data_IF_246970019596
#
_entry.id   IF_246970019596
#
_cell.length_a   1.000
_cell.length_b   1.000
_cell.length_c   1.000
_cell.angle_alpha   90.00
_cell.angle_beta   90.00
_cell.angle_gamma   90.00
#
_symmetry.space_group_name_H-M   'P 1'
#
loop_
_entity.id
_entity.type
_entity.pdbx_description
1 polymer ?
#
# COMPACT_ATOMS: atom_id res chain seq x y z
N UNK A 1 -8.20 9.17 26.41
CA UNK A 1 -8.88 9.46 25.17
C UNK A 1 -10.17 8.66 25.34
N UNK A 2 -11.66 9.10 25.18
CA UNK A 2 -12.77 8.33 25.16
C UNK A 2 -12.61 8.12 23.42
N UNK A 3 -12.70 6.63 23.27
CA UNK A 3 -12.79 6.34 21.86
C UNK A 3 -13.59 6.21 21.29
N UNK A 4 -14.44 5.77 22.34
CA UNK A 4 -16.33 5.55 21.84
C UNK A 4 -16.93 6.74 21.88
N UNK A 5 -16.75 7.78 22.51
CA UNK A 5 -17.40 9.25 22.29
C UNK A 5 -16.48 9.91 20.99
N UNK A 6 -15.76 10.20 20.81
CA UNK A 6 -14.79 10.60 19.93
C UNK A 6 -15.63 9.92 18.40
N UNK A 7 -16.12 8.69 18.42
CA UNK A 7 -16.45 7.87 17.50
C UNK A 7 -18.12 7.98 17.02
N UNK A 8 -18.40 8.37 18.29
CA UNK A 8 -19.78 8.60 18.57
C UNK A 8 -20.71 9.90 18.08
N UNK A 9 -19.32 11.45 18.38
CA UNK A 9 -19.60 12.45 17.43
C UNK A 9 -19.42 12.18 16.18
N UNK A 10 -18.20 11.69 15.47
CA UNK A 10 -17.98 11.66 14.11
C UNK A 10 -19.22 10.99 13.45
N UNK A 11 -19.57 10.10 14.01
CA UNK A 11 -20.89 9.23 13.35
C UNK A 11 -22.04 10.55 12.97
N UNK A 12 -22.35 11.04 14.29
CA UNK A 12 -23.40 12.27 14.40
C UNK A 12 -23.32 13.27 13.19
N UNK A 13 -21.58 13.41 12.97
CA UNK A 13 -21.35 14.79 12.08
C UNK A 13 -21.42 14.40 10.60
N UNK A 14 -20.42 13.11 10.53
CA UNK A 14 -20.75 12.30 8.87
C UNK A 14 -21.74 11.18 8.94
N UNK A 15 -22.83 10.62 9.00
CA UNK A 15 -23.28 9.52 9.21
C UNK A 15 -23.09 8.71 8.02
N UNK A 16 -23.05 9.39 6.81
CA UNK A 16 -23.48 8.25 5.83
C UNK A 16 -21.67 8.02 4.99
N UNK A 17 -21.00 7.74 6.37
CA UNK A 17 -19.24 7.52 5.88
C UNK A 17 -18.97 6.17 6.71
N UNK A 18 -19.49 5.11 6.18
CA UNK A 18 -19.76 4.09 7.34
C UNK A 18 -17.94 3.27 7.64
N UNK A 19 -17.46 3.49 6.47
CA UNK A 19 -15.75 2.83 6.03
C UNK A 19 -15.20 3.57 6.66
N UNK A 20 -15.49 5.07 6.61
CA UNK A 20 -14.09 6.07 7.32
C UNK A 20 -14.76 5.50 8.82
N UNK A 21 -15.72 5.41 9.40
CA UNK A 21 -16.11 5.53 11.07
C UNK A 21 -15.35 3.81 11.16
N UNK A 22 -15.20 2.49 10.28
CA UNK A 22 -14.60 1.72 10.73
C UNK A 22 -13.28 2.02 10.89
N UNK A 23 -12.61 2.62 10.41
CA UNK A 23 -11.54 2.67 9.88
C UNK A 23 -10.53 3.71 11.11
N UNK A 24 -11.73 4.56 11.72
CA UNK A 24 -10.99 5.52 12.91
C UNK A 24 -11.19 4.84 13.93
N UNK A 25 -12.02 3.53 14.20
CA UNK A 25 -12.51 3.12 15.05
C UNK A 25 -11.40 1.71 15.58
N UNK A 26 -10.93 1.21 14.47
CA UNK A 26 -9.71 0.06 14.26
C UNK A 26 -8.54 1.19 14.77
N UNK A 27 -8.35 2.56 14.31
CA UNK A 27 -6.70 3.21 14.53
C UNK A 27 -6.80 3.42 15.94
N UNK A 28 -8.14 4.12 16.76
CA UNK A 28 -8.43 4.50 18.07
C UNK A 28 -8.00 3.61 19.23
N UNK A 29 -8.64 2.13 18.68
CA UNK A 29 -8.58 1.00 19.66
C UNK A 29 -7.17 0.56 19.73
N UNK A 30 -6.41 0.89 18.79
CA UNK A 30 -4.68 0.48 18.78
C UNK A 30 -4.12 1.46 19.57
N UNK A 31 -4.22 2.99 19.23
CA UNK A 31 -3.34 3.78 20.14
C UNK A 31 -3.85 4.12 21.40
N UNK A 32 -5.23 4.10 21.63
CA UNK A 32 -5.28 4.95 23.07
C UNK A 32 -4.84 4.68 24.13
N UNK A 33 -4.31 3.19 24.63
CA UNK A 33 -2.92 3.26 25.61
C UNK A 33 -1.91 4.32 25.37
N UNK A 34 -1.25 4.39 24.61
CA UNK A 34 0.09 5.11 24.08
C UNK A 34 -0.86 6.86 24.17
N UNK A 35 -1.87 6.80 23.80
CA UNK A 35 -2.39 8.34 23.42
C UNK A 35 -2.52 8.79 25.10
N UNK A 36 -2.53 7.89 25.64
CA UNK A 36 -3.20 8.15 27.70
C UNK A 36 -2.49 8.66 28.35
N UNK A 37 -0.78 8.27 27.67
CA UNK A 37 0.55 8.66 28.67
C UNK A 37 0.56 9.92 28.24
N UNK A 38 0.23 11.08 27.25
CA UNK A 38 0.18 12.17 26.80
C UNK A 38 -0.82 13.17 26.87
N UNK A 39 -1.07 13.42 28.29
CA UNK A 39 -2.22 14.86 28.48
C UNK A 39 -2.33 15.93 28.03
N UNK A 40 -1.02 15.92 26.93
CA UNK A 40 -0.49 17.40 26.53
C UNK A 40 -1.93 17.32 25.29
N UNK A 41 -2.03 15.98 24.65
CA UNK A 41 -2.98 15.69 23.01
C UNK A 41 -4.00 16.33 23.72
N UNK A 42 -4.76 15.90 24.87
CA UNK A 42 -6.09 16.19 25.19
C UNK A 42 -6.18 17.50 25.79
N UNK A 43 -5.55 18.60 25.74
CA UNK A 43 -5.41 19.80 25.80
C UNK A 43 -6.09 20.89 24.60
N UNK A 44 -5.25 20.12 23.33
CA UNK A 44 -5.23 20.38 21.73
C UNK A 44 -6.27 19.91 21.23
N UNK A 45 -7.19 19.13 22.08
CA UNK A 45 -8.05 18.47 20.95
C UNK A 45 -7.37 17.55 19.54
N UNK A 46 -6.38 16.78 20.18
CA UNK A 46 -5.48 16.50 19.34
C UNK A 46 -6.28 15.64 18.17
N UNK A 47 -6.81 14.52 18.94
CA UNK A 47 -7.76 13.29 17.79
C UNK A 47 -9.28 14.05 17.56
N UNK A 48 -9.29 15.17 17.81
CA UNK A 48 -11.08 15.64 16.99
C UNK A 48 -10.34 16.33 15.93
N UNK A 49 -9.15 16.87 15.81
CA UNK A 49 -8.19 18.11 14.81
C UNK A 49 -7.72 16.40 13.61
N UNK A 50 -7.44 15.44 14.33
CA UNK A 50 -6.72 14.32 13.44
C UNK A 50 -7.83 13.36 12.64
N UNK A 51 -9.06 13.20 13.04
CA UNK A 51 -10.16 12.53 12.65
C UNK A 51 -10.74 13.82 11.61
N UNK A 52 -10.84 14.48 11.74
CA UNK A 52 -11.18 15.34 10.60
C UNK A 52 -10.32 15.58 9.30
N UNK A 53 -10.18 15.20 8.18
CA UNK A 53 -9.60 15.84 7.19
C UNK A 53 -9.56 17.68 7.12
N UNK A 54 -8.11 18.22 6.66
CA UNK A 54 -8.18 19.69 6.54
C UNK A 54 -8.91 20.08 5.57
N UNK A 55 -8.91 18.92 4.49
CA UNK A 55 -9.96 19.78 2.83
C UNK A 55 -10.60 18.57 2.46
N UNK A 56 -11.86 18.61 1.93
CA UNK A 56 -12.32 17.94 1.04
C UNK A 56 -12.78 18.84 -0.03
N UNK A 57 -12.30 18.35 -1.40
CA UNK A 57 -12.75 18.87 -2.57
C UNK A 57 -13.68 17.68 -3.35
N UNK A 58 -14.62 18.18 -3.94
CA UNK A 58 -16.03 17.09 -4.78
C UNK A 58 -16.22 18.15 -5.71
N UNK A 59 -15.85 17.71 -6.78
CA UNK A 59 -16.22 18.53 -8.30
C UNK A 59 -17.05 17.26 -9.30
N UNK A 60 -17.73 18.05 -10.08
CA UNK A 60 -18.34 17.68 -11.23
C UNK A 60 -17.21 17.26 -12.11
N UNK A 61 -17.47 16.34 -13.07
CA UNK A 61 -15.93 16.14 -14.21
C UNK A 61 -17.15 15.92 -15.24
N UNK A 62 -17.16 16.61 -16.57
CA UNK A 62 -17.76 16.55 -17.81
C UNK A 62 -16.91 16.00 -18.61
N UNK A 63 -17.10 15.08 -19.68
CA UNK A 63 -16.23 14.51 -20.27
C UNK A 63 -17.44 13.59 -21.91
N UNK A 64 -16.26 14.17 -23.05
CA UNK A 64 -17.25 13.54 -24.58
C UNK A 64 -16.86 11.75 -24.28
N UNK A 65 -17.49 10.65 -24.49
CA UNK A 65 -17.25 9.62 -24.98
C UNK A 65 -17.19 8.90 -26.51
N UNK A 66 -16.44 8.45 -26.91
CA UNK A 66 -16.19 7.99 -28.91
C UNK A 66 -17.58 7.92 -29.43
N UNK A 67 -18.35 7.91 -28.70
CA UNK A 67 -19.85 7.92 -29.44
C UNK A 67 -20.57 9.21 -29.50
N UNK A 68 -19.91 10.33 -29.16
CA UNK A 68 -19.91 11.73 -28.84
C UNK A 68 -20.96 11.98 -28.03
N UNK A 69 -21.28 10.85 -26.90
CA UNK A 69 -22.27 11.46 -25.79
C UNK A 69 -21.80 12.23 -24.53
N UNK A 70 -22.25 12.95 -24.06
CA UNK A 70 -21.80 13.71 -23.10
C UNK A 70 -21.91 12.84 -21.87
N UNK A 71 -20.96 12.85 -21.27
CA UNK A 71 -20.70 11.64 -19.49
C UNK A 71 -20.82 12.51 -18.82
N UNK A 72 -21.07 12.30 -17.33
CA UNK A 72 -20.90 13.33 -15.88
C UNK A 72 -20.23 11.49 -14.89
N UNK A 73 -19.35 12.10 -14.31
CA UNK A 73 -18.33 11.94 -13.38
C UNK A 73 -18.42 12.88 -12.00
N UNK A 74 -18.52 12.35 -10.70
CA UNK A 74 -17.90 12.83 -9.44
C UNK A 74 -16.09 12.76 -9.41
N UNK A 75 -15.66 13.70 -9.38
CA UNK A 75 -14.06 13.92 -8.43
C UNK A 75 -14.31 14.02 -7.21
N UNK A 76 -13.43 13.64 -6.78
CA UNK A 76 -12.65 13.96 -5.11
C UNK A 76 -11.23 14.09 -4.73
N UNK A 77 -11.03 14.89 -4.21
CA UNK A 77 -9.80 15.14 -2.96
C UNK A 77 -9.63 15.22 -1.81
N UNK A 78 -9.06 14.68 -1.36
CA UNK A 78 -9.26 14.49 0.53
C UNK A 78 -7.38 15.15 0.64
N UNK A 79 -7.48 15.87 1.20
CA UNK A 79 -6.14 16.61 1.92
C UNK A 79 -6.64 16.28 3.56
N UNK A 80 -5.81 15.09 3.70
CA UNK A 80 -6.09 14.58 5.24
C UNK A 80 -5.52 15.49 6.30
N UNK A 81 -4.27 15.44 6.19
CA UNK A 81 -3.02 15.96 6.81
C UNK A 81 -1.89 15.91 6.42
N UNK A 82 -1.36 17.37 6.78
CA UNK A 82 -0.11 17.31 6.26
C UNK A 82 0.98 18.15 7.07
N UNK A 83 0.95 17.66 8.32
CA UNK A 83 1.25 17.79 9.86
C UNK A 83 3.05 17.51 9.38
N UNK A 84 3.43 16.36 8.51
CA UNK A 84 4.90 15.91 8.21
C UNK A 84 4.83 16.18 6.59
N UNK A 85 4.37 16.57 5.64
CA UNK A 85 4.50 17.11 4.71
C UNK A 85 3.47 17.07 3.49
N UNK A 86 3.81 17.87 2.02
CA UNK A 86 2.73 17.66 1.23
C UNK A 86 1.92 16.50 1.53
N UNK A 87 0.56 17.08 1.04
CA UNK A 87 -0.64 15.77 1.31
C UNK A 87 -0.05 14.93 0.14
N UNK A 88 -0.10 13.44 0.49
CA UNK A 88 0.81 12.12 -0.71
C UNK A 88 -0.37 11.00 -0.80
N UNK A 89 -0.90 10.91 -1.79
CA UNK A 89 -1.82 9.32 -1.59
C UNK A 89 -2.18 9.24 -3.34
N UNK A 90 -2.38 8.49 -3.62
CA UNK A 90 -3.18 7.91 -5.21
C UNK A 90 -4.59 8.47 -5.63
N UNK A 91 -4.85 8.61 -6.84
CA UNK A 91 -6.11 8.49 -7.77
C UNK A 91 -6.48 7.39 -7.65
N UNK A 92 -7.76 7.20 -7.47
CA UNK A 92 -8.56 5.80 -7.88
C UNK A 92 -9.74 5.88 -8.51
N UNK A 93 -9.61 5.59 -10.19
CA UNK A 93 -10.98 5.08 -10.85
C UNK A 93 -11.45 4.04 -11.18
N UNK A 94 -12.72 4.14 -9.91
CA UNK A 94 -13.44 2.79 -9.82
C UNK A 94 -14.90 2.95 -9.32
N UNK A 95 -15.69 2.22 -9.93
CA UNK A 95 -17.46 2.47 -9.81
C UNK A 95 -17.45 2.78 -8.40
N UNK A 96 -16.92 1.85 -7.25
CA UNK A 96 -17.66 1.81 -6.34
C UNK A 96 -17.29 3.38 -5.60
N UNK A 97 -16.20 4.55 -5.96
CA UNK A 97 -15.73 5.55 -5.33
C UNK A 97 -16.39 6.43 -5.02
N UNK A 98 -16.89 6.70 -3.58
CA UNK A 98 -17.67 7.60 -3.01
C UNK A 98 -16.46 8.40 -1.51
N UNK A 99 -16.98 8.91 -1.02
CA UNK A 99 -16.55 10.21 -0.13
C UNK A 99 -16.17 9.39 1.29
N UNK A 100 -17.02 8.47 1.70
CA UNK A 100 -16.65 7.48 2.54
C UNK A 100 -15.08 6.71 2.47
N UNK A 101 -15.40 6.50 1.29
CA UNK A 101 -13.80 5.41 1.03
C UNK A 101 -13.13 5.81 0.63
N UNK A 102 -12.92 7.39 0.12
CA UNK A 102 -11.76 8.26 -0.08
C UNK A 102 -10.92 8.58 1.26
N UNK A 103 -12.12 9.33 1.94
CA UNK A 103 -11.70 9.85 3.71
C UNK A 103 -11.13 8.24 4.26
N UNK A 104 -11.64 6.92 4.17
CA UNK A 104 -10.81 6.02 4.80
C UNK A 104 -9.79 6.01 4.31
N UNK A 105 -9.70 5.69 3.04
CA UNK A 105 -8.23 5.18 2.48
C UNK A 105 -7.44 6.87 2.98
N UNK A 106 -7.74 7.81 2.75
CA UNK A 106 -7.04 9.22 3.35
C UNK A 106 -6.46 9.29 4.76
N UNK A 107 -6.92 8.56 5.32
CA UNK A 107 -7.23 8.38 7.09
C UNK A 107 -5.57 7.60 6.96
N UNK A 108 -5.76 6.48 6.31
CA UNK A 108 -4.94 5.40 6.81
C UNK A 108 -3.60 5.92 6.17
N UNK A 109 -4.08 6.79 4.73
CA UNK A 109 -2.65 6.51 3.95
C UNK A 109 -1.48 7.91 5.18
N UNK A 110 -2.11 8.65 5.71
CA UNK A 110 -1.62 9.89 6.47
C UNK A 110 -0.41 8.96 8.07
N UNK A 111 -1.14 7.45 7.99
CA UNK A 111 -0.37 7.15 9.04
C UNK A 111 0.85 5.93 7.97
N UNK A 112 0.16 5.12 7.04
CA UNK A 112 1.94 4.53 6.48
C UNK A 112 2.13 5.45 6.08
N UNK A 113 2.36 6.83 5.56
CA UNK A 113 3.05 7.70 4.98
C UNK A 113 4.47 8.34 6.16
N UNK A 114 3.70 8.45 7.45
CA UNK A 114 5.01 8.77 8.46
C UNK A 114 5.60 7.58 8.61
N UNK A 115 5.18 6.58 8.31
CA UNK A 115 6.01 5.06 8.88
C UNK A 115 7.31 5.50 7.94
N UNK A 116 7.41 5.82 6.40
CA UNK A 116 8.87 5.62 5.68
C UNK A 116 9.43 7.10 5.82
N UNK A 117 9.57 7.52 6.98
CA UNK A 117 10.19 8.74 7.54
C UNK A 117 10.29 9.77 6.29
N UNK A 118 10.11 9.91 5.50
CA UNK A 118 10.43 11.20 4.45
C UNK A 118 8.98 11.77 4.60
N UNK A 119 9.41 13.26 4.57
CA UNK A 119 8.32 14.10 4.32
C UNK A 119 6.45 13.93 3.61
N UNK A 120 5.83 12.98 4.04
CA UNK A 120 4.77 12.90 3.22
C UNK A 120 3.75 13.20 3.72
N UNK A 121 2.42 14.03 3.88
CA UNK A 121 1.23 13.74 4.75
C UNK A 121 0.38 13.09 4.06
N UNK A 122 -0.65 12.89 4.48
CA UNK A 122 -2.06 11.59 3.94
C UNK A 122 -2.88 12.65 3.34
N UNK A 123 -3.24 11.69 1.71
CA UNK A 123 -4.10 12.00 0.75
C UNK A 123 -5.00 11.59 -0.48
N UNK A 124 -5.80 10.98 -0.23
CA UNK A 124 -6.48 10.24 -1.69
C UNK A 124 -7.74 10.80 -2.52
N UNK A 125 -7.67 10.60 -3.88
CA UNK A 125 -8.70 10.74 -4.64
C UNK A 125 -8.95 10.19 -5.30
N UNK A 126 -10.15 10.79 -6.00
CA UNK A 126 -10.41 9.39 -7.16
C UNK A 126 -11.81 9.96 -7.79
N UNK A 127 -12.40 8.90 -8.63
CA UNK A 127 -13.49 9.24 -9.31
C UNK A 127 -14.38 8.01 -9.44
N UNK A 128 -15.74 7.89 -9.44
CA UNK A 128 -16.80 6.85 -9.79
C UNK A 128 -16.44 6.54 -11.06
N UNK A 129 -15.48 6.99 -12.28
CA UNK A 129 -15.14 6.79 -13.45
C UNK A 129 -14.80 5.22 -13.37
N UNK A 130 -15.10 4.62 -14.37
CA UNK A 130 -14.04 3.36 -14.68
C UNK A 130 -13.66 3.28 -15.95
N UNK A 131 -12.17 2.95 -15.63
CA UNK A 131 -11.21 3.03 -17.18
C UNK A 131 -11.76 1.79 -18.07
N UNK A 132 -12.23 0.72 -17.27
CA UNK A 132 -12.50 -0.67 -17.92
C UNK A 132 -13.07 -0.68 -19.39
N UNK A 133 -12.85 -1.08 -20.22
CA UNK A 133 -13.98 -1.48 -21.75
C UNK A 133 -13.82 0.33 -22.24
N UNK A 134 -12.82 1.51 -21.78
CA UNK A 134 -13.10 2.39 -22.43
C UNK A 134 -11.23 3.01 -23.53
N UNK A 135 -12.01 3.21 -24.49
CA UNK A 135 -10.47 3.29 -25.47
C UNK A 135 -9.20 4.52 -24.99
N UNK A 136 -8.37 4.37 -25.12
CA UNK A 136 -7.08 5.58 -24.72
C UNK A 136 -7.89 6.62 -25.06
N UNK A 137 -8.38 7.14 -26.36
CA UNK A 137 -9.19 8.76 -26.17
C UNK A 137 -9.63 9.05 -25.20
N UNK A 138 -10.82 7.95 -24.91
CA UNK A 138 -12.11 8.14 -23.89
C UNK A 138 -11.29 8.48 -22.40
N UNK A 139 -10.37 7.55 -22.31
CA UNK A 139 -9.48 7.97 -20.87
C UNK A 139 -8.55 9.16 -20.75
N UNK A 140 -7.83 9.42 -21.64
CA UNK A 140 -7.42 10.71 -21.95
C UNK A 140 -8.13 12.01 -21.82
N UNK A 141 -9.19 11.94 -22.56
CA UNK A 141 -10.38 12.66 -22.49
C UNK A 141 -11.10 13.07 -20.73
N UNK A 142 -11.40 12.01 -20.36
CA UNK A 142 -11.51 12.11 -18.83
C UNK A 142 -10.48 12.22 -18.08
N UNK A 143 -9.05 11.85 -17.84
CA UNK A 143 -8.04 12.51 -16.96
C UNK A 143 -8.09 14.22 -17.17
N UNK A 144 -7.75 15.08 -18.44
CA UNK A 144 -7.79 15.88 -18.49
C UNK A 144 -9.14 16.64 -17.91
N UNK A 145 -10.18 16.35 -18.19
CA UNK A 145 -11.02 17.13 -17.95
C UNK A 145 -11.08 16.76 -15.98
N UNK A 146 -10.98 15.84 -15.80
CA UNK A 146 -10.54 15.26 -14.19
C UNK A 146 -9.28 16.63 -13.74
N UNK A 147 -8.12 16.69 -14.21
CA UNK A 147 -7.31 17.48 -14.01
C UNK A 147 -7.37 19.20 -14.40
N UNK A 148 -8.94 19.34 -15.30
CA UNK A 148 -9.42 20.71 -15.16
C UNK A 148 -9.65 21.42 -14.02
N UNK A 149 -10.34 20.25 -13.07
CA UNK A 149 -10.50 20.61 -11.89
C UNK A 149 -9.58 20.83 -10.44
N UNK A 150 -8.82 19.67 -10.54
CA UNK A 150 -7.89 19.14 -9.94
C UNK A 150 -6.69 19.75 -9.48
N UNK A 151 -6.67 20.37 -10.74
CA UNK A 151 -4.90 21.60 -10.91
C UNK A 151 -4.84 22.09 -9.81
N UNK A 152 -5.93 22.67 -9.66
CA UNK A 152 -5.89 24.44 -8.39
C UNK A 152 -5.90 24.09 -7.06
N UNK A 153 -5.60 22.60 -6.64
CA UNK A 153 -5.51 22.27 -5.32
C UNK A 153 -4.54 21.19 -5.03
N UNK A 154 -3.26 20.97 -5.86
CA UNK A 154 -2.02 19.95 -5.98
C UNK A 154 -0.98 20.77 -6.66
N UNK A 155 -0.18 20.20 -6.30
CA UNK A 155 1.59 21.23 -6.62
C UNK A 155 2.54 20.59 -5.99
N UNK A 156 3.68 20.13 -6.27
CA UNK A 156 4.86 19.55 -5.76
C UNK A 156 5.22 20.13 -4.12
N UNK A 157 4.97 20.55 -3.66
CA UNK A 157 5.09 21.40 -2.49
C UNK A 157 3.62 21.22 -1.62
N UNK A 158 2.27 21.24 -2.14
CA UNK A 158 1.20 21.18 -1.43
C UNK A 158 0.12 19.66 -1.83
N UNK A 159 0.30 19.14 -2.62
CA UNK A 159 -0.33 17.79 -2.60
C UNK A 159 0.01 17.43 -3.98
N UNK A 160 0.36 15.82 -3.73
CA UNK A 160 1.26 15.42 -4.39
C UNK A 160 0.65 13.79 -4.76
N UNK A 161 -0.32 13.80 -5.78
CA UNK A 161 -1.16 12.71 -6.14
C UNK A 161 -0.15 11.46 -7.08
N UNK A 162 -0.87 9.90 -7.01
CA UNK A 162 -0.05 9.16 -7.45
C UNK A 162 -1.17 7.86 -8.57
N UNK A 163 -0.90 6.97 -8.73
CA UNK A 163 -1.72 5.97 -9.11
C UNK A 163 -2.29 5.07 -7.91
N UNK A 164 -3.34 4.65 -8.06
CA UNK A 164 -3.89 3.35 -7.48
C UNK A 164 -4.96 2.81 -8.54
N UNK A 165 -6.26 2.02 -7.68
CA UNK A 165 -6.80 1.16 -8.56
C UNK A 165 -7.56 1.84 -9.73
N UNK A 166 -7.38 1.64 -10.95
CA UNK A 166 -7.50 1.78 -12.13
C UNK A 166 -6.60 3.18 -12.58
N UNK A 167 -5.65 3.77 -11.99
CA UNK A 167 -4.82 4.47 -12.51
C UNK A 167 -3.63 3.85 -12.43
N UNK A 168 -3.12 4.36 -13.60
CA UNK A 168 -1.57 3.43 -13.92
C UNK A 168 -0.58 4.22 -14.88
N UNK A 169 0.57 4.09 -14.91
CA UNK A 169 1.20 4.98 -15.91
C UNK A 169 0.70 5.69 -16.78
N UNK A 170 -0.70 5.18 -17.77
CA UNK A 170 -1.11 5.88 -18.57
C UNK A 170 -1.62 7.17 -17.80
N UNK A 171 -2.58 6.66 -17.13
CA UNK A 171 -3.80 8.09 -16.59
C UNK A 171 -2.63 9.12 -16.11
N UNK A 172 -1.62 8.55 -15.25
CA UNK A 172 -0.61 9.57 -14.74
C UNK A 172 0.16 10.02 -15.92
N UNK A 173 0.38 9.95 -16.96
CA UNK A 173 1.34 10.63 -17.95
C UNK A 173 -0.03 11.68 -18.32
N UNK A 174 -1.25 11.13 -18.85
CA UNK A 174 -2.63 12.28 -19.73
C UNK A 174 -2.61 13.37 -18.50
N UNK A 175 -2.35 13.17 -16.99
CA UNK A 175 -3.05 13.96 -15.74
C UNK A 175 -1.56 14.47 -15.87
N UNK A 176 -0.59 14.32 -15.96
CA UNK A 176 0.78 14.95 -15.75
C UNK A 176 0.62 15.94 -17.05
N UNK A 177 0.24 15.48 -18.55
CA UNK A 177 0.33 16.35 -19.60
C UNK A 177 -0.72 17.73 -19.57
N UNK A 178 -1.79 17.24 -18.88
CA UNK A 178 -2.50 18.08 -18.59
C UNK A 178 -2.02 19.12 -17.54
N UNK A 179 -1.63 18.73 -16.45
CA UNK A 179 -1.27 20.34 -15.46
C UNK A 179 0.24 20.88 -15.93
N UNK A 180 0.95 19.91 -17.02
CA UNK A 180 1.88 21.07 -17.66
C UNK A 180 1.44 21.88 -18.18
N UNK A 181 0.37 21.66 -18.95
CA UNK A 181 -0.63 22.29 -20.02
C UNK A 181 -1.22 23.60 -19.19
N UNK A 182 -1.88 23.13 -17.97
CA UNK A 182 -2.68 24.27 -17.37
C UNK A 182 -1.61 25.18 -16.40
N UNK A 183 -0.97 24.96 -15.75
CA UNK A 183 0.12 25.79 -14.88
C UNK A 183 1.16 26.18 -15.41
N UNK A 184 1.65 25.82 -17.00
CA UNK A 184 3.09 26.19 -17.49
C UNK A 184 4.27 25.68 -16.69
N UNK A 185 3.97 24.73 -16.01
CA UNK A 185 5.02 24.59 -15.27
C UNK A 185 5.63 23.08 -15.70
N UNK A 186 7.05 22.34 -15.61
CA UNK A 186 7.41 21.66 -15.09
C UNK A 186 7.89 21.13 -13.78
N UNK A 187 6.84 20.35 -12.84
CA UNK A 187 7.68 20.03 -11.54
C UNK A 187 7.62 18.74 -11.07
N UNK A 188 7.57 18.40 -9.85
CA UNK A 188 7.59 17.31 -9.36
C UNK A 188 6.09 16.71 -8.71
N UNK A 189 4.76 17.48 -9.65
CA UNK A 189 3.75 16.85 -9.10
C UNK A 189 3.61 15.37 -9.59
N UNK A 190 2.54 14.87 -9.19
CA UNK A 190 2.57 13.26 -9.68
C UNK A 190 3.58 12.36 -9.31
N UNK A 191 3.40 11.24 -8.71
CA UNK A 191 4.15 9.82 -8.81
C UNK A 191 3.87 9.24 -9.52
N UNK A 192 4.57 8.14 -9.79
CA UNK A 192 4.29 6.57 -11.00
C UNK A 192 4.61 7.45 -12.23
N UNK A 193 5.08 8.54 -12.49
CA UNK A 193 5.12 9.02 -13.80
C UNK A 193 6.55 7.99 -14.99
N UNK A 194 6.28 8.51 -16.11
CA UNK A 194 7.41 7.28 -17.04
C UNK A 194 8.60 7.89 -16.51
N UNK A 195 9.98 6.97 -17.44
CA UNK A 195 10.98 7.73 -16.76
C UNK A 195 10.69 8.47 -17.34
N UNK A 196 10.79 8.75 -19.11
CA UNK A 196 10.94 9.77 -19.91
C UNK A 196 10.25 11.18 -18.88
N UNK A 197 9.87 10.99 -17.97
CA UNK A 197 9.17 12.75 -17.22
C UNK A 197 9.22 12.76 -16.57
N UNK A 198 9.99 12.39 -15.38
CA UNK A 198 10.97 12.20 -13.79
C UNK A 198 10.39 10.79 -13.01
N UNK A 199 9.66 9.79 -13.80
CA UNK A 199 9.91 8.96 -12.78
C UNK A 199 11.06 8.30 -12.30
N UNK A 200 10.07 7.56 -11.46
CA UNK A 200 11.47 6.70 -10.10
C UNK A 200 12.30 5.45 -10.94
N UNK A 201 13.50 5.05 -11.05
CA UNK A 201 13.60 3.54 -11.01
C UNK A 201 13.30 2.46 -9.65
N UNK A 202 13.23 1.54 -9.95
CA UNK A 202 12.75 0.56 -8.60
C UNK A 202 11.44 0.95 -8.27
N UNK A 203 10.64 1.72 -9.22
CA UNK A 203 9.04 1.73 -8.53
C UNK A 203 8.05 0.72 -8.74
N UNK A 204 8.26 -0.05 -10.01
CA UNK A 204 7.48 -1.76 -10.31
C UNK A 204 8.02 -2.73 -9.02
N UNK A 205 9.38 -2.65 -9.02
CA UNK A 205 9.80 -3.36 -7.51
C UNK A 205 9.39 -3.38 -6.84
N UNK A 206 9.60 -2.06 -6.30
CA UNK A 206 9.29 -1.39 -4.50
C UNK A 206 8.60 -2.46 -3.91
N UNK A 207 7.21 -2.65 -4.22
CA UNK A 207 6.19 -3.06 -2.68
C UNK A 207 6.60 -4.50 -3.02
N UNK A 208 6.97 -5.00 -3.66
CA UNK A 208 7.67 -7.03 -3.44
C UNK A 208 8.99 -6.28 -3.17
N UNK A 209 10.11 -5.76 -2.98
CA UNK A 209 11.10 -5.61 -2.38
C UNK A 209 10.91 -5.17 -1.45
N UNK A 210 10.58 -4.56 -0.96
CA UNK A 210 10.15 -3.29 0.19
C UNK A 210 9.53 -4.99 1.23
N UNK A 211 8.45 -6.13 0.96
CA UNK A 211 8.18 -6.35 1.73
C UNK A 211 9.16 -7.59 1.92
N UNK A 212 9.91 -8.15 1.72
CA UNK A 212 10.83 -8.86 1.36
C UNK A 212 11.98 -8.33 2.49
N UNK A 213 12.46 -6.88 2.28
CA UNK A 213 13.43 -6.36 2.97
C UNK A 213 12.59 -6.06 4.78
N UNK A 214 11.36 -6.30 5.07
CA UNK A 214 10.74 -5.85 6.35
C UNK A 214 10.79 -7.55 6.74
N UNK A 215 10.39 -8.01 5.95
CA UNK A 215 10.08 -9.56 6.06
C UNK A 215 12.04 -9.85 6.69
N UNK A 216 13.28 -9.80 5.89
CA UNK A 216 14.76 -9.82 6.30
C UNK A 216 14.85 -9.29 7.87
N UNK A 217 14.23 -7.68 8.25
CA UNK A 217 14.35 -7.20 9.30
C UNK A 217 13.89 -7.71 10.77
N UNK A 218 12.53 -8.84 10.32
CA UNK A 218 11.93 -9.57 10.96
C UNK A 218 12.68 -10.54 11.67
N UNK A 219 13.12 -11.70 10.47
CA UNK A 219 13.74 -12.43 10.70
C UNK A 219 15.03 -11.94 11.58
N UNK A 220 15.40 -11.22 11.38
CA UNK A 220 16.86 -10.79 11.80
C UNK A 220 16.72 -10.27 13.93
N UNK A 221 15.59 -10.41 13.91
CA UNK A 221 15.06 -10.26 15.55
C UNK A 221 15.05 -11.50 16.32
N UNK A 222 15.43 -12.48 15.42
CA UNK A 222 15.53 -13.98 15.95
C UNK A 222 17.02 -14.58 15.07
N UNK A 223 17.83 -13.55 15.22
CA UNK A 223 18.85 -13.70 14.42
C UNK A 223 19.06 -15.26 13.63
N UNK A 224 17.74 -15.08 12.61
CA UNK A 224 17.61 -15.84 11.52
C UNK A 224 17.59 -14.89 10.12
N UNK A 225 17.68 -16.21 9.36
CA UNK A 225 17.40 -15.02 7.63
C UNK A 225 16.22 -15.75 6.71
N UNK A 226 16.41 -15.03 5.33
CA UNK A 226 15.46 -16.23 4.42
C UNK A 226 16.65 -16.76 3.54
N UNK A 227 17.80 -16.57 3.88
CA UNK A 227 18.45 -17.96 3.23
C UNK A 227 18.04 -19.56 3.72
N UNK A 228 18.12 -20.09 2.22
CA UNK A 228 17.03 -21.41 2.28
C UNK A 228 16.15 -21.50 2.96
N UNK A 229 15.32 -20.97 3.08
CA UNK A 229 13.86 -20.88 3.94
C UNK A 229 12.37 -21.28 2.69
N UNK A 230 11.79 -22.27 2.58
CA UNK A 230 10.95 -22.05 1.76
C UNK A 230 9.87 -20.87 1.94
N UNK A 231 9.35 -20.39 0.62
CA UNK A 231 8.13 -18.96 1.33
C UNK A 231 6.90 -20.03 0.03
N UNK A 232 6.24 -19.63 0.53
CA UNK A 232 4.76 -19.72 -0.23
C UNK A 232 4.26 -17.89 -0.29
N UNK A 233 4.51 -17.42 -1.65
CA UNK A 233 3.84 -16.74 -2.65
C UNK A 233 2.32 -16.52 -2.31
N UNK A 234 1.39 -15.64 -2.89
CA UNK A 234 0.30 -15.83 -3.20
C UNK A 234 0.25 -14.41 -4.32
N UNK A 235 -0.67 -14.36 -5.14
CA UNK A 235 -0.94 -13.60 -6.98
C UNK A 235 0.20 -14.26 -7.58
N UNK A 236 0.01 -13.58 -8.88
CA UNK A 236 1.43 -13.69 -10.18
C UNK A 236 1.62 -12.78 -10.59
N UNK A 237 0.70 -11.41 -10.13
CA UNK A 237 0.62 -10.09 -10.23
C UNK A 237 2.77 -9.48 -9.90
N UNK A 238 2.40 -7.92 -10.26
CA UNK A 238 3.29 -7.11 -9.82
C UNK A 238 4.26 -7.50 -8.24
N UNK A 239 3.68 -7.36 -7.22
CA UNK A 239 3.92 -6.98 -6.10
C UNK A 239 4.06 -8.58 -6.03
N UNK A 240 3.65 -9.54 -6.31
CA UNK A 240 4.38 -11.08 -5.95
C UNK A 240 5.36 -11.56 -6.97
N UNK A 241 5.58 -11.33 -8.03
CA UNK A 241 6.54 -11.39 -8.67
C UNK A 241 8.12 -10.50 -8.56
N UNK A 242 7.89 -9.54 -7.33
CA UNK A 242 9.19 -8.96 -7.32
C UNK A 242 9.23 -9.21 -6.22
N UNK A 243 8.34 -9.98 -5.00
CA UNK A 243 8.99 -10.14 -4.26
C UNK A 243 9.56 -11.73 -4.12
N UNK A 244 9.40 -12.48 -4.97
CA UNK A 244 9.44 -13.88 -5.02
C UNK A 244 11.30 -13.62 -6.18
N UNK A 245 11.53 -12.18 -6.50
CA UNK A 245 12.84 -12.12 -7.30
C UNK A 245 13.53 -11.87 -5.94
N UNK A 246 12.84 -10.79 -4.84
CA UNK A 246 14.08 -10.36 -3.93
C UNK A 246 14.08 -11.50 -3.01
N UNK A 247 13.27 -12.49 -2.65
CA UNK A 247 13.65 -13.57 -1.95
C UNK A 247 14.50 -14.54 -2.83
N UNK A 248 14.36 -14.70 -3.90
CA UNK A 248 15.64 -15.55 -4.56
C UNK A 248 17.14 -14.75 -4.53
N UNK A 249 16.96 -13.35 -4.67
CA UNK A 249 17.98 -12.83 -4.54
C UNK A 249 18.99 -12.87 -2.89
N UNK A 250 18.15 -12.82 -2.13
CA UNK A 250 18.36 -13.27 -0.16
C UNK A 250 18.59 -15.15 -0.42
N UNK A 251 18.50 -15.91 -1.34
CA UNK A 251 19.01 -16.97 -1.32
C UNK A 251 17.63 -17.72 -0.88
N UNK A 252 16.93 -17.29 -0.66
CA UNK A 252 14.89 -18.49 -0.17
C UNK A 252 15.17 -19.05 -1.71
N UNK A 253 13.92 -19.53 -0.80
CA UNK A 253 13.21 -21.00 -1.91
C UNK A 253 11.51 -20.06 -2.53
N UNK A 254 11.48 -19.61 -3.53
CA UNK A 254 9.68 -19.44 -4.01
C UNK A 254 9.18 -20.97 -4.19
N UNK A 255 7.96 -21.00 -3.35
CA UNK A 255 7.01 -22.29 -3.57
C UNK A 255 6.57 -22.39 -4.84
N UNK A 256 5.26 -21.10 -4.16
CA UNK A 256 3.98 -20.90 -4.94
C UNK A 256 4.26 -19.85 -5.52
N UNK A 257 2.88 -19.77 -6.22
CA UNK A 257 2.29 -18.49 -6.99
C UNK A 257 0.80 -18.42 -7.59
N UNK A 258 0.47 -17.88 -7.60
CA UNK A 258 -1.07 -17.94 -7.74
C UNK A 258 -1.81 -16.66 -8.42
N UNK A 259 -2.99 -17.16 -9.12
CA UNK A 259 -4.06 -16.37 -9.57
C UNK A 259 -5.79 -16.69 -9.12
N UNK A 260 -6.75 -16.05 -9.32
CA UNK A 260 -7.82 -16.24 -9.19
C UNK A 260 -7.90 -17.37 -9.27
N UNK A 261 -7.49 -18.23 -9.99
CA UNK A 261 -8.25 -19.87 -10.46
C UNK A 261 -7.37 -20.55 -9.94
N UNK A 262 -6.12 -20.68 -9.08
CA UNK A 262 -5.95 -21.45 -8.52
C UNK A 262 -4.50 -21.41 -8.40
N UNK A 263 -3.62 -21.97 -7.82
CA UNK A 263 -2.05 -21.87 -7.61
C UNK A 263 -1.15 -22.92 -8.36
N UNK A 264 -0.02 -22.75 -8.39
CA UNK A 264 1.21 -23.70 -8.47
C UNK A 264 2.22 -23.69 -7.06
N UNK A 265 2.23 -25.30 -7.08
CA UNK A 265 2.91 -25.20 -5.79
C UNK A 265 4.58 -26.20 -6.72
N UNK A 266 5.67 -25.88 -6.68
CA UNK A 266 6.26 -26.50 -7.24
C UNK A 266 7.86 -26.95 -6.23
N UNK A 267 7.84 -28.58 -6.24
CA UNK A 267 8.71 -29.07 -5.29
C UNK A 267 9.96 -28.78 -5.25
N UNK A 268 10.85 -28.22 -6.34
CA UNK A 268 12.17 -28.01 -6.70
C UNK A 268 12.35 -26.69 -6.47
N UNK A 269 11.53 -26.06 -6.16
CA UNK A 269 11.28 -24.37 -5.83
C UNK A 269 11.27 -23.63 -7.28
N UNK A 270 10.82 -22.18 -7.37
CA UNK A 270 10.73 -21.17 -8.67
C UNK A 270 11.92 -20.60 -8.76
N UNK A 271 12.91 -21.15 -9.39
CA UNK A 271 14.25 -20.48 -9.84
C UNK A 271 14.42 -19.16 -10.56
N UNK A 272 15.21 -18.38 -10.88
CA UNK A 272 14.95 -17.19 -11.91
C UNK A 272 14.33 -17.73 -12.95
N UNK A 273 14.85 -18.72 -13.70
CA UNK A 273 14.52 -19.01 -14.83
C UNK A 273 13.15 -19.14 -15.07
N UNK A 274 12.49 -20.39 -13.99
CA UNK A 274 10.86 -20.42 -13.81
C UNK A 274 10.30 -18.80 -13.54
N UNK A 275 10.97 -18.36 -12.92
CA UNK A 275 9.95 -16.59 -12.48
C UNK A 275 10.29 -16.15 -13.66
N UNK A 276 10.84 -15.64 -14.35
CA UNK A 276 11.14 -15.34 -15.87
C UNK A 276 10.22 -15.96 -16.83
N UNK A 277 9.68 -17.20 -16.84
CA UNK A 277 8.96 -17.36 -17.57
C UNK A 277 7.38 -17.19 -16.88
N UNK A 278 7.30 -16.89 -15.63
CA UNK A 278 5.99 -16.77 -14.87
C UNK A 278 5.69 -15.31 -15.52
N UNK A 279 6.75 -14.38 -15.42
CA UNK A 279 6.77 -12.90 -15.90
C UNK A 279 6.50 -12.59 -17.17
N UNK A 280 6.82 -13.00 -18.07
CA UNK A 280 6.43 -13.51 -19.26
C UNK A 280 4.85 -13.85 -19.51
N UNK A 281 4.61 -15.27 -19.06
CA UNK A 281 3.63 -15.26 -18.88
C UNK A 281 2.10 -14.54 -18.71
N UNK A 282 2.69 -13.56 -17.87
CA UNK A 282 1.60 -12.92 -17.19
C UNK A 282 1.60 -11.58 -17.51
N UNK A 283 2.67 -10.97 -17.80
CA UNK A 283 3.02 -9.89 -18.30
C UNK A 283 3.01 -9.84 -19.98
N UNK A 284 2.83 -10.49 -20.69
CA UNK A 284 2.88 -10.16 -22.26
C UNK A 284 2.07 -10.77 -22.47
N UNK A 285 1.92 -12.40 -22.51
CA UNK A 285 1.48 -13.43 -22.82
C UNK A 285 -0.59 -12.98 -22.19
N UNK A 286 -0.26 -12.69 -20.83
CA UNK A 286 -1.77 -12.53 -19.72
C UNK A 286 -2.44 -13.99 -19.99
N UNK A 287 -1.27 -14.96 -19.59
CA UNK A 287 -1.71 -16.17 -19.35
C UNK A 287 -2.66 -16.67 -18.36
N UNK A 288 -2.71 -17.79 -17.74
CA UNK A 288 -2.84 -18.54 -16.62
C UNK A 288 -1.89 -19.15 -15.78
N UNK A 289 -1.67 -19.02 -14.33
CA UNK A 289 -0.41 -19.52 -13.59
C UNK A 289 -0.73 -20.95 -13.84
N UNK A 290 -1.90 -21.40 -14.17
CA UNK A 290 -2.43 -23.42 -14.68
C UNK A 290 -1.08 -23.86 -15.88
N UNK A 291 -0.76 -22.46 -16.60
CA UNK A 291 0.09 -22.98 -17.92
C UNK A 291 1.94 -23.46 -17.83
N UNK A 292 1.87 -23.01 -16.05
CA UNK A 292 3.37 -23.01 -15.57
C UNK A 292 3.28 -25.06 -15.54
N UNK A 293 2.35 -25.90 -15.10
CA UNK A 293 2.62 -26.93 -15.49
C UNK A 293 3.17 -27.72 -16.87
N UNK A 294 2.49 -27.37 -17.85
CA UNK A 294 2.81 -27.79 -19.07
C UNK A 294 4.39 -27.33 -19.23
N UNK A 295 5.20 -26.23 -18.77
CA UNK A 295 6.57 -26.33 -19.10
C UNK A 295 7.32 -26.98 -18.17
N UNK A 296 6.78 -27.21 -17.06
CA UNK A 296 7.49 -27.40 -15.48
C UNK A 296 6.51 -28.92 -15.10
N UNK A 297 6.53 -29.70 -15.46
CA UNK A 297 5.62 -30.63 -14.83
C UNK A 297 5.90 -31.68 -13.64
N UNK A 298 6.95 -31.16 -13.01
CA UNK A 298 7.06 -31.97 -11.73
C UNK A 298 6.61 -30.60 -10.59
N UNK A 299 5.93 -29.99 -10.96
CA UNK A 299 5.07 -28.81 -10.01
C UNK A 299 3.45 -29.21 -9.96
N UNK A 300 2.94 -28.64 -9.16
CA UNK A 300 1.41 -29.20 -9.16
C UNK A 300 0.31 -28.02 -9.59
N UNK A 301 -0.42 -28.36 -10.13
CA UNK A 301 -1.35 -27.04 -9.98
C UNK A 301 -2.84 -27.56 -9.05
N UNK A 302 -3.74 -26.83 -8.48
CA UNK A 302 -4.88 -26.52 -7.56
C UNK A 302 -5.66 -25.59 -7.84
N UNK A 303 -6.74 -25.93 -8.70
CA UNK A 303 -7.80 -24.91 -9.33
C UNK A 303 -9.00 -24.82 -8.22
N UNK A 304 -10.09 -24.41 -8.57
CA UNK A 304 -11.12 -23.59 -8.15
C UNK A 304 -10.89 -22.74 -6.84
N UNK A 305 -9.82 -21.93 -7.73
CA UNK A 305 -9.80 -20.83 -6.52
C UNK A 305 -8.78 -21.17 -5.36
N UNK A 306 -8.50 -21.98 -5.29
CA UNK A 306 -7.26 -22.53 -4.65
C UNK A 306 -6.25 -21.27 -3.90
N UNK A 307 -6.06 -21.48 -2.83
CA UNK A 307 -4.85 -20.52 -2.46
C UNK A 307 -3.79 -21.36 -1.44
N UNK A 308 -2.66 -21.08 -1.38
CA UNK A 308 -1.54 -21.85 -1.07
C UNK A 308 -0.93 -22.40 0.43
N UNK A 309 -2.16 -22.10 1.36
CA UNK A 309 -1.68 -21.71 2.55
C UNK A 309 -2.10 -22.69 3.17
N UNK A 310 -2.17 -24.07 3.02
CA UNK A 310 -1.90 -25.43 3.41
C UNK A 310 -0.77 -26.25 2.76
N UNK A 311 0.14 -25.52 1.84
CA UNK A 311 1.25 -26.08 1.97
C UNK A 311 2.14 -25.64 3.03
N UNK A 312 3.33 -26.86 3.21
CA UNK A 312 4.25 -26.49 4.42
C UNK A 312 5.29 -25.94 3.55
N UNK A 313 5.34 -24.73 4.61
CA UNK A 313 7.29 -24.02 4.00
C UNK A 313 7.35 -22.64 5.43
N UNK A 314 8.14 -22.36 5.18
CA UNK A 314 8.81 -21.72 6.91
C UNK A 314 8.06 -20.01 6.73
N UNK A 315 7.80 -19.69 5.56
CA UNK A 315 7.37 -18.04 5.50
C UNK A 315 6.30 -17.78 4.74
N UNK A 316 5.24 -17.16 4.48
CA UNK A 316 4.62 -16.91 3.80
C UNK A 316 4.27 -15.38 3.50
N UNK A 317 4.05 -14.82 1.92
CA UNK A 317 3.88 -13.67 1.66
C UNK A 317 2.41 -13.52 0.99
N UNK A 318 1.20 -12.99 1.43
CA UNK A 318 0.34 -12.84 1.10
C UNK A 318 0.53 -11.44 -0.02
N UNK A 319 0.65 -11.89 -1.44
CA UNK A 319 0.84 -10.60 -2.34
C UNK A 319 -0.69 -10.30 -3.34
N UNK A 320 -1.75 -11.14 -3.26
CA UNK A 320 -2.65 -11.25 -4.21
C UNK A 320 -3.67 -9.90 -4.06
N UNK A 321 -4.72 -10.06 -3.19
CA UNK A 321 -5.76 -9.66 -2.69
C UNK A 321 -6.14 -9.63 -1.14
N UNK A 322 -6.92 -8.78 -0.92
CA UNK A 322 -7.75 -8.44 0.55
C UNK A 322 -8.57 -9.49 0.62
N UNK A 323 -8.68 -10.51 1.96
CA UNK A 323 -8.98 -10.88 2.71
C UNK A 323 -9.24 -12.63 1.97
N UNK A 324 -7.61 -12.60 1.89
CA UNK A 324 -7.25 -13.83 0.85
C UNK A 324 -6.77 -15.03 1.54
N UNK A 325 -6.63 -14.27 3.22
CA UNK A 325 -5.75 -15.78 4.48
C UNK A 325 -6.51 -15.44 5.27
N UNK A 326 -7.93 -17.01 6.02
CA UNK A 326 -8.17 -16.67 6.91
C UNK A 326 -8.26 -17.47 7.98
N UNK A 327 -9.14 -17.44 8.83
CA UNK A 327 -8.35 -18.23 9.93
C UNK A 327 -8.30 -20.01 9.97
N UNK A 328 -9.16 -20.47 9.20
CA UNK A 328 -8.41 -21.76 9.17
C UNK A 328 -7.23 -22.20 8.49
N UNK A 329 -6.66 -21.31 7.16
CA UNK A 329 -5.64 -21.33 6.37
C UNK A 329 -4.60 -20.68 7.41
N UNK A 330 -4.62 -19.76 8.36
CA UNK A 330 -3.60 -19.39 9.63
C UNK A 330 -3.17 -20.20 10.49
N UNK A 331 -4.42 -21.08 10.91
CA UNK A 331 -4.11 -22.36 11.81
C UNK A 331 -3.51 -23.18 11.11
N UNK A 332 -3.62 -24.06 9.87
CA UNK A 332 -2.54 -24.44 9.18
C UNK A 332 -1.35 -24.35 8.73
N UNK A 333 -0.98 -23.26 8.28
CA UNK A 333 0.58 -22.12 8.26
C UNK A 333 1.19 -22.24 9.77
N UNK A 334 0.70 -22.51 11.11
CA UNK A 334 1.09 -22.39 12.09
C UNK A 334 1.40 -23.62 12.62
N UNK A 335 0.66 -24.86 12.47
CA UNK A 335 0.72 -26.14 12.37
C UNK A 335 1.55 -26.56 11.35
N UNK A 336 1.73 -25.80 10.37
CA UNK A 336 2.41 -26.77 9.28
C UNK A 336 4.24 -26.11 9.58
N UNK A 337 4.30 -25.01 10.45
CA UNK A 337 5.53 -24.70 10.85
C UNK A 337 6.59 -23.26 10.51
N UNK A 338 5.08 -22.40 9.84
CA UNK A 338 5.57 -21.46 9.82
C UNK A 338 6.08 -20.16 10.81
N UNK A 339 6.90 -19.64 10.64
CA UNK A 339 8.10 -18.83 11.48
C UNK A 339 7.59 -17.09 11.05
N UNK A 340 7.25 -16.91 10.15
CA UNK A 340 6.83 -15.71 9.66
C UNK A 340 6.04 -15.07 8.55
N UNK A 341 5.02 -14.18 8.60
CA UNK A 341 3.61 -13.70 7.74
C UNK A 341 4.42 -12.33 7.49
N UNK A 342 4.17 -12.05 6.03
CA UNK A 342 4.62 -10.43 6.00
C UNK A 342 3.41 -9.86 4.64
N UNK A 343 2.76 -8.95 4.90
CA UNK A 343 1.74 -9.04 3.73
C UNK A 343 2.15 -7.96 2.52
N UNK A 344 2.20 -8.47 1.34
CA UNK A 344 2.69 -7.60 0.37
C UNK A 344 1.25 -7.00 -0.34
N UNK A 345 0.24 -7.56 -0.20
CA UNK A 345 -0.89 -6.88 -0.35
C UNK A 345 -1.97 -6.27 0.83
N UNK A 346 -2.64 -5.14 0.22
CA UNK A 346 -3.45 -4.32 1.09
C UNK A 346 -4.95 -5.42 1.93
N UNK A 347 -3.97 -5.43 3.24
CA UNK A 347 -5.14 -6.08 4.16
C UNK A 347 -5.26 -7.99 3.78
N UNK A 348 -5.09 -8.44 3.15
CA UNK A 348 -4.91 -9.79 2.50
C UNK A 348 -5.68 -10.91 3.99
N UNK A 349 -4.84 -10.44 5.21
CA UNK A 349 -5.32 -11.39 6.46
C UNK A 349 -6.44 -10.73 7.23
N UNK A 350 -7.27 -11.91 7.27
CA UNK A 350 -8.84 -11.79 8.18
C UNK A 350 -8.00 -11.12 9.74
N UNK A 351 -9.34 -10.49 10.09
CA UNK A 351 -8.76 -10.12 11.75
C UNK A 351 -8.70 -11.23 12.85
N UNK A 352 -9.75 -12.41 12.26
CA UNK A 352 -9.80 -14.30 12.88
C UNK A 352 -8.35 -14.66 12.30
N UNK A 353 -7.69 -14.35 11.37
CA UNK A 353 -6.25 -15.06 10.88
C UNK A 353 -5.46 -14.53 11.73
N UNK A 354 -5.20 -12.56 11.66
CA UNK A 354 -4.51 -11.92 12.31
C UNK A 354 -4.29 -12.50 13.89
N UNK A 355 -5.28 -12.70 14.92
CA UNK A 355 -5.07 -13.42 16.53
C UNK A 355 -4.36 -14.41 16.07
N UNK A 356 -4.88 -15.79 15.51
CA UNK A 356 -4.13 -16.33 15.65
C UNK A 356 -2.47 -16.42 15.37
N UNK A 357 -1.98 -15.64 13.98
CA UNK A 357 -0.87 -15.17 14.33
C UNK A 357 0.00 -14.72 15.38
N UNK A 358 -1.14 -13.77 16.34
CA UNK A 358 -0.39 -13.06 17.17
C UNK A 358 -0.55 -14.01 18.25
N UNK A 359 -1.75 -15.21 18.84
CA UNK A 359 -1.49 -16.47 19.68
C UNK A 359 -0.43 -17.00 19.79
N UNK A 360 -0.06 -17.53 18.56
CA UNK A 360 1.03 -18.22 18.32
C UNK A 360 2.42 -17.90 18.28
N UNK A 361 1.98 -16.19 18.76
CA UNK A 361 3.43 -15.53 18.82
C UNK A 361 4.35 -15.55 17.46
N UNK A 362 4.22 -15.76 16.34
CA UNK A 362 5.00 -15.80 15.04
C UNK A 362 5.36 -14.66 14.35
N UNK A 363 6.33 -14.09 14.21
CA UNK A 363 6.74 -12.72 13.31
C UNK A 363 5.46 -12.49 12.31
N UNK A 364 4.50 -11.17 12.59
CA UNK A 364 3.79 -11.54 11.93
C UNK A 364 3.46 -9.53 11.80
N UNK A 365 3.61 -9.41 9.98
CA UNK A 365 3.44 -7.62 9.96
C UNK A 365 2.72 -7.47 8.88
N UNK A 366 1.47 -6.09 9.25
CA UNK A 366 0.56 -5.94 8.70
C UNK A 366 1.03 -5.02 7.65
N UNK A 367 0.04 -4.85 6.15
CA UNK A 367 0.80 -4.84 5.00
C UNK A 367 0.94 -3.01 5.02
N UNK A 368 0.47 -2.48 5.95
CA UNK A 368 0.55 -0.67 6.20
C UNK A 368 2.04 -0.64 6.78
N UNK A 369 2.88 -1.60 7.23
CA UNK A 369 3.87 -1.51 7.29
C UNK A 369 5.02 -2.21 6.14
N UNK A 370 4.82 -3.34 5.75
CA UNK A 370 5.55 -4.12 5.24
C UNK A 370 5.77 -4.32 3.72
N UNK A 371 4.29 -3.61 3.01
CA UNK A 371 3.94 -3.31 1.76
C UNK A 371 4.46 -1.84 1.15
N UNK A 372 5.09 -1.23 2.52
CA UNK A 372 5.27 0.77 2.34
C UNK A 372 6.22 0.70 1.29
N UNK A 373 6.79 -0.42 0.64
CA UNK A 373 7.75 0.16 -0.33
C UNK A 373 7.24 0.73 -1.61
N UNK A 374 6.26 0.52 -1.73
CA UNK A 374 5.74 1.59 -3.28
C UNK A 374 5.52 2.87 -2.77
N UNK A 375 4.78 3.38 -1.40
CA UNK A 375 5.20 4.78 -1.26
C UNK A 375 6.34 5.65 -0.87
N UNK A 376 7.23 4.44 -0.90
CA UNK A 376 8.37 5.05 -0.24
C UNK A 376 9.30 4.97 -1.53
N UNK A 377 8.92 4.58 -2.52
CA UNK A 377 9.95 4.90 -3.45
C UNK A 377 9.00 5.85 -4.14
N UNK A 378 7.77 6.58 -4.26
CA UNK A 378 7.01 7.33 -4.77
C UNK A 378 7.30 9.03 -4.02
N UNK A 379 7.80 8.58 -2.54
CA UNK A 379 8.67 9.80 -1.63
C UNK A 379 10.20 9.74 -2.58
N UNK A 380 10.77 9.25 -2.64
CA UNK A 380 12.52 8.78 -3.48
C UNK A 380 12.30 9.81 -4.49
N UNK A 381 10.89 9.48 -5.89
CA UNK A 381 10.22 10.13 -6.98
C UNK A 381 10.35 11.21 -6.57
N UNK A 382 9.54 11.57 -5.65
CA UNK A 382 9.25 13.40 -5.41
C UNK A 382 10.86 14.02 -4.98
N UNK A 383 11.80 13.33 -4.30
CA UNK A 383 13.34 13.67 -4.26
C UNK A 383 13.77 13.96 -5.09
N UNK A 384 13.96 13.03 -6.13
CA UNK A 384 14.46 13.17 -7.65
C UNK A 384 14.29 14.26 -8.07
N UNK A 385 12.75 14.40 -8.11
CA UNK A 385 12.29 15.45 -8.70
C UNK A 385 12.58 16.72 -8.63
N UNK A 386 12.28 17.11 -7.10
CA UNK A 386 12.55 18.38 -6.44
C UNK A 386 14.60 18.73 -6.76
N UNK A 387 15.39 17.84 -6.57
CA UNK A 387 17.02 17.93 -6.84
C UNK A 387 16.67 17.86 -8.35
N UNK A 388 15.75 17.98 -9.09
CA UNK A 388 16.06 17.86 -10.89
C UNK A 388 17.01 16.80 -11.58
N UNK A 389 17.33 15.24 -10.88
CA UNK A 389 18.14 14.66 -10.75
C UNK A 389 17.56 12.77 -11.13
N UNK A 390 17.85 12.18 -11.42
CA UNK A 390 17.53 10.61 -11.39
C UNK A 390 18.90 10.09 -11.04
N UNK A 391 18.20 9.02 -9.76
CA UNK A 391 19.50 8.24 -9.22
C UNK A 391 19.41 7.05 -9.89
N UNK A 392 20.21 5.94 -9.60
CA UNK A 392 20.94 4.81 -10.13
C UNK A 392 19.64 4.10 -9.75
N UNK A 393 18.79 2.46 -10.33
CA UNK A 393 18.09 1.84 -9.87
C UNK A 393 18.88 1.23 -8.26
N UNK A 394 20.54 1.22 -8.13
CA UNK A 394 21.39 0.72 -6.54
C UNK A 394 21.12 1.85 -5.83
N UNK A 395 20.75 3.19 -6.21
CA UNK A 395 20.83 4.23 -5.20
C UNK A 395 19.60 4.08 -4.65
N UNK A 396 18.38 4.08 -5.57
CA UNK A 396 16.79 3.85 -5.12
C UNK A 396 16.95 2.74 -4.31
N UNK A 397 17.46 1.33 -4.87
CA UNK A 397 17.28 0.29 -3.96
C UNK A 397 17.59 0.46 -2.70
N UNK A 398 19.26 0.70 -2.55
CA UNK A 398 19.94 1.35 -1.08
C UNK A 398 18.97 1.98 0.02
N UNK A 399 18.54 2.98 -0.29
CA UNK A 399 17.81 4.12 0.16
C UNK A 399 16.10 3.12 0.51
N UNK A 400 15.83 2.66 -0.72
CA UNK A 400 14.56 1.90 -0.06
C UNK A 400 15.15 1.03 1.33
N UNK A 401 16.00 0.00 1.07
CA UNK A 401 16.33 -1.33 1.94
C UNK A 401 16.15 -0.01 3.45
N UNK A 402 16.90 0.92 3.43
CA UNK A 402 17.37 1.42 4.40
C UNK A 402 15.96 2.04 5.02
N UNK A 403 14.75 2.24 4.37
CA UNK A 403 13.19 2.98 4.80
C UNK A 403 12.67 2.20 5.25
N UNK A 404 12.83 0.62 4.77
CA UNK A 404 12.10 -0.49 5.53
C UNK A 404 12.77 -0.43 6.69
N UNK A 405 14.06 -1.06 7.03
CA UNK A 405 15.13 -0.92 8.08
C UNK A 405 14.34 -0.50 9.39
N UNK A 406 14.13 1.36 8.72
CA UNK A 406 13.62 2.65 10.00
C UNK A 406 12.49 2.24 10.11
N UNK A 407 11.48 1.82 9.16
CA UNK A 407 10.02 1.67 9.39
C UNK A 407 10.07 0.06 10.52
N UNK A 408 10.82 -0.44 10.43
CA UNK A 408 10.88 -2.06 11.31
C UNK A 408 11.31 -1.50 12.32
N UNK A 409 12.32 -0.76 12.81
CA UNK A 409 13.22 -0.72 13.78
C UNK A 409 11.66 0.18 14.99
N UNK A 410 11.35 1.18 14.12
CA UNK A 410 9.65 2.47 15.01
C UNK A 410 8.89 1.41 14.95
N UNK A 411 8.20 0.12 14.50
CA UNK A 411 7.27 -0.89 14.36
C UNK A 411 7.89 -2.09 16.11
N UNK A 412 9.04 -2.13 15.91
CA UNK A 412 9.88 -2.90 17.09
C UNK A 412 9.46 -2.25 18.70
N UNK A 413 10.20 -0.60 18.27
CA UNK A 413 10.05 0.39 19.31
C UNK A 413 8.72 0.38 20.10
N UNK A 414 7.66 0.84 19.69
CA UNK A 414 6.10 1.06 19.99
C UNK A 414 5.39 -0.33 19.95
N UNK A 415 5.78 -1.46 19.52
CA UNK A 415 5.08 -3.03 19.50
C UNK A 415 5.64 -3.87 20.83
N UNK A 416 6.97 -3.64 21.17
CA UNK A 416 7.40 -4.60 21.73
C UNK A 416 6.63 -4.87 22.97
N UNK A 417 6.27 -5.99 23.38
CA UNK A 417 5.46 -6.44 24.67
C UNK A 417 6.43 -6.86 25.58
N UNK A 418 5.81 -6.84 26.95
CA UNK A 418 6.25 -6.85 27.91
C UNK A 418 7.16 -8.33 28.41
N UNK A 419 6.62 -9.66 27.47
CA UNK A 419 7.40 -10.95 27.07
C UNK A 419 8.05 -10.90 25.93
N UNK A 420 8.79 -9.64 25.43
CA UNK A 420 9.41 -9.47 24.47
C UNK A 420 8.94 -10.02 23.02
N UNK A 421 7.47 -10.16 22.95
CA UNK A 421 7.49 -10.85 21.67
C UNK A 421 6.88 -9.32 20.81
N UNK A 422 6.66 -8.87 19.72
CA UNK A 422 6.78 -7.81 18.62
C UNK A 422 4.84 -7.86 18.19
N UNK A 423 4.40 -7.01 18.46
CA UNK A 423 3.13 -6.90 17.55
C UNK A 423 3.26 -5.63 17.04
N UNK A 424 3.53 -6.21 15.51
CA UNK A 424 3.99 -5.13 14.60
C UNK A 424 2.40 -4.40 14.35
N UNK A 425 1.61 -4.82 14.37
CA UNK A 425 -0.09 -4.20 14.16
C UNK A 425 0.02 -2.72 15.19
N UNK A 426 0.26 -3.52 16.58
CA UNK A 426 0.17 -2.22 17.36
C UNK A 426 1.48 -1.34 16.73
N UNK A 427 2.81 -1.63 16.84
CA UNK A 427 3.45 -1.30 16.61
C UNK A 427 3.35 -0.15 15.16
N UNK A 428 3.22 -0.39 14.59
CA UNK A 428 2.59 0.45 13.46
C UNK A 428 2.05 1.41 13.22
N UNK A 429 0.56 0.78 13.92
CA UNK A 429 -0.27 2.20 14.23
C UNK A 429 -0.02 3.02 15.19
N UNK A 430 0.97 2.59 16.09
CA UNK A 430 1.42 4.01 16.88
C UNK A 430 2.24 4.66 16.89
N UNK A 431 3.27 3.88 16.08
CA UNK A 431 4.65 4.55 15.24
C UNK A 431 3.96 5.92 14.45
N UNK A 432 3.24 5.11 13.74
CA UNK A 432 2.59 6.41 12.59
C UNK A 432 1.99 7.29 13.00
N UNK A 433 1.34 7.28 14.26
CA UNK A 433 0.33 8.18 15.23
C UNK A 433 0.93 8.73 15.59
N UNK A 434 2.28 8.40 16.58
CA UNK A 434 3.12 9.35 16.91
C UNK A 434 3.94 10.34 16.30
N UNK A 435 4.53 10.23 15.51
CA UNK A 435 4.93 11.08 14.69
C UNK A 435 4.42 11.73 14.00
N UNK A 436 2.97 11.98 13.42
CA UNK A 436 2.40 13.20 13.26
C UNK A 436 1.31 13.81 14.32
N UNK A 437 1.64 13.26 15.32
CA UNK A 437 1.01 13.44 16.72
C UNK A 437 2.12 14.77 17.21
N UNK A 438 3.14 14.34 17.69
CA UNK A 438 4.32 14.78 17.54
C UNK A 438 4.42 16.42 16.53
N UNK A 439 4.86 16.33 15.67
CA UNK A 439 4.41 17.46 14.08
C UNK A 439 3.57 17.77 14.58
N UNK A 440 2.27 17.79 15.03
CA UNK A 440 0.60 18.63 15.16
C UNK A 440 1.20 19.33 16.39
N UNK A 441 1.94 18.74 17.39
CA UNK A 441 1.79 19.93 18.40
C UNK A 441 2.55 20.68 18.05
N UNK A 442 4.11 20.34 17.58
CA UNK A 442 4.83 21.42 17.65
C UNK A 442 4.46 22.34 16.50
N UNK A 443 4.03 22.31 15.58
CA UNK A 443 3.27 23.01 14.64
C UNK A 443 2.38 24.34 15.31
N UNK A 444 1.67 23.56 16.48
CA UNK A 444 0.63 24.74 17.03
C UNK A 444 -0.91 24.38 16.59
N UNK A 445 -1.62 24.84 16.73
CA UNK A 445 -2.84 24.91 16.43
C UNK A 445 -3.23 26.20 15.28
N UNK A 446 -3.38 25.43 13.98
CA UNK A 446 -3.30 25.94 12.95
C UNK A 446 -4.54 25.02 11.83
#
# INVERSE_FOLDING_TARGET
>A
MDAKKVLEDLKRRFPNEPEYHQAVEEVLATIEEEYNKHPEFEKVNLIERLCIPDRVYQFRVTWMDDKGQIQTNMGYRIQHNNAIGPYKGGIRFHKSVNLGILKFLAFEQTFKNSLTTLPMGGGKGGSDFSPRGKSNAEVMRFCQAFMLELTRHIGPDVDVPAGDIGVGGREVGYMFGMYKKLTREYSGVLTGKGIEFGGSLIRPEATGYGTVYFLSAMLKTKGDTIEGKKVLISGAGNVAQYAAEKVLQLGGIPMTMSDSDGYIYDPDGISREKLDYIMELKNVYRGRIKEYVDKYPTAKYVGDGAKPWFEKADIALPCATQNELNEEQAKALVANGVIAVAEGANMPTTPEAIKVFQQAKILYSPGKASNAGGVSVSGLEMSQNSERLSWSAEEVDAKLLWIMENIHENCVKYGTEADGYVNYVKGANVAGFMKVAKAMMAQGIV
#
